data_IF_298552240178
#
_entry.id   IF_298552240178
#
_cell.length_a   1.000
_cell.length_b   1.000
_cell.length_c   1.000
_cell.angle_alpha   90.00
_cell.angle_beta   90.00
_cell.angle_gamma   90.00
#
_symmetry.space_group_name_H-M   'P 1'
#
loop_
_entity.id
_entity.type
_entity.pdbx_description
1 polymer ?
#
# COMPACT_ATOMS: atom_id res chain seq x y z
N UNK A 1 8.45 -10.39 10.37
CA UNK A 1 9.90 -10.32 9.57
C UNK A 1 9.69 -9.81 8.19
N UNK A 2 9.10 -10.20 7.37
CA UNK A 2 9.36 -9.22 5.84
C UNK A 2 9.43 -8.01 5.63
N UNK A 3 7.91 -7.55 6.81
CA UNK A 3 7.53 -6.20 6.86
C UNK A 3 9.02 -5.15 7.82
N UNK A 4 9.13 -5.59 8.66
CA UNK A 4 10.29 -5.11 9.27
C UNK A 4 11.55 -5.17 8.98
N UNK A 5 11.96 -6.36 7.71
CA UNK A 5 13.44 -6.05 7.21
C UNK A 5 12.91 -5.13 6.24
N UNK A 6 11.74 -5.32 5.55
CA UNK A 6 11.60 -3.90 4.91
C UNK A 6 11.70 -2.55 5.19
N UNK A 7 11.02 -2.13 6.31
CA UNK A 7 11.25 -0.98 7.47
C UNK A 7 12.70 -0.68 7.27
N UNK A 8 13.11 -1.85 7.93
CA UNK A 8 14.74 -0.88 8.43
C UNK A 8 15.34 -0.74 7.47
N UNK A 9 15.54 -1.62 6.34
CA UNK A 9 16.14 -1.12 4.85
C UNK A 9 15.47 -0.06 4.02
N UNK A 10 14.55 0.68 4.00
CA UNK A 10 14.20 2.08 3.66
C UNK A 10 14.87 3.50 5.16
N UNK A 11 14.84 2.24 6.26
CA UNK A 11 15.39 3.74 7.17
C UNK A 11 17.03 3.57 6.64
N UNK A 12 17.68 2.77 6.14
CA UNK A 12 19.16 2.91 5.99
C UNK A 12 19.29 3.31 4.90
N UNK A 13 18.19 3.23 3.51
CA UNK A 13 18.25 3.71 2.42
C UNK A 13 18.60 5.42 2.57
N UNK A 14 16.95 5.58 3.78
CA UNK A 14 17.61 7.42 3.62
C UNK A 14 18.26 7.70 4.39
N UNK A 15 18.71 6.68 5.08
CA UNK A 15 20.46 7.32 6.02
C UNK A 15 21.33 7.44 4.94
N UNK A 16 21.85 6.79 4.58
CA UNK A 16 22.81 6.96 2.95
C UNK A 16 22.60 8.26 2.23
N UNK A 17 21.14 7.80 1.70
CA UNK A 17 20.24 8.97 0.89
C UNK A 17 21.22 11.05 1.30
N UNK A 18 20.53 10.69 2.73
CA UNK A 18 20.61 11.82 3.35
C UNK A 18 22.51 11.92 3.67
N UNK A 19 23.01 11.33 3.61
CA UNK A 19 24.49 11.46 4.16
C UNK A 19 25.18 11.88 2.38
N UNK A 20 24.85 11.61 1.71
CA UNK A 20 25.40 11.53 0.34
C UNK A 20 24.48 13.36 -0.15
N UNK A 21 23.11 13.64 0.37
CA UNK A 21 23.09 14.96 0.28
C UNK A 21 23.81 15.91 0.95
N UNK A 22 23.91 15.76 1.75
CA UNK A 22 24.32 16.36 2.98
C UNK A 22 25.85 16.88 2.47
N UNK A 23 26.89 15.86 1.88
CA UNK A 23 28.37 15.90 1.68
C UNK A 23 28.02 16.71 0.17
N UNK A 24 27.11 16.55 -0.36
CA UNK A 24 27.01 17.38 -2.02
C UNK A 24 26.53 18.72 -1.70
N UNK A 25 25.71 18.83 -0.62
CA UNK A 25 25.57 20.40 -0.35
C UNK A 25 26.94 21.00 0.46
N UNK A 26 27.39 20.55 1.01
CA UNK A 26 28.58 21.37 2.31
C UNK A 26 30.08 21.21 1.35
N UNK A 27 29.72 20.29 0.11
CA UNK A 27 30.82 20.78 -0.97
C UNK A 27 30.70 22.05 -2.10
N UNK A 28 29.68 22.21 -2.04
CA UNK A 28 29.25 23.75 -2.77
C UNK A 28 29.50 24.58 -1.61
N UNK A 29 29.72 24.83 -0.41
CA UNK A 29 29.68 25.78 0.33
C UNK A 29 31.38 26.45 0.71
N UNK A 30 32.11 26.53 0.17
CA UNK A 30 33.91 25.89 0.19
C UNK A 30 34.55 27.23 0.85
N UNK A 31 33.55 28.02 1.85
CA UNK A 31 34.14 28.91 2.90
C UNK A 31 34.10 28.31 4.55
N UNK A 32 33.12 26.86 4.77
CA UNK A 32 33.01 25.90 5.52
C UNK A 32 34.68 25.37 5.75
N UNK A 33 34.99 25.02 7.01
CA UNK A 33 35.73 24.38 7.69
C UNK A 33 35.42 22.86 7.78
N UNK A 34 36.45 21.94 7.83
CA UNK A 34 35.83 20.75 7.99
C UNK A 34 35.08 20.20 8.76
N UNK A 35 35.26 20.85 10.46
CA UNK A 35 34.24 20.61 11.51
C UNK A 35 33.23 21.23 11.44
N UNK A 36 32.54 22.72 10.54
CA UNK A 36 31.56 23.05 10.32
C UNK A 36 30.56 22.21 9.35
N UNK A 37 31.46 21.38 8.26
CA UNK A 37 30.90 20.89 7.29
C UNK A 37 30.28 19.62 7.80
N UNK A 38 30.92 18.68 8.67
CA UNK A 38 30.47 17.60 9.40
C UNK A 38 29.44 18.23 10.64
N UNK A 39 29.44 19.26 11.00
CA UNK A 39 28.21 19.59 12.11
C UNK A 39 26.59 20.06 10.99
N UNK A 40 27.08 20.67 9.91
CA UNK A 40 26.16 20.72 8.99
C UNK A 40 25.73 19.60 8.40
N UNK A 41 26.50 18.78 8.38
CA UNK A 41 26.36 17.35 7.54
C UNK A 41 25.61 16.49 8.61
N UNK A 42 25.64 16.87 9.78
CA UNK A 42 24.62 15.98 11.23
C UNK A 42 23.44 16.70 10.93
N UNK A 43 23.30 18.23 10.99
CA UNK A 43 22.20 18.20 11.05
C UNK A 43 21.16 18.23 10.53
N UNK A 44 21.57 18.08 8.72
CA UNK A 44 21.16 17.70 7.87
C UNK A 44 20.31 16.29 7.55
N UNK A 45 21.34 15.31 7.43
CA UNK A 45 20.73 14.21 7.47
C UNK A 45 19.71 14.06 8.38
N UNK A 46 19.69 14.62 9.71
CA UNK A 46 18.64 14.67 10.90
C UNK A 46 17.42 14.81 10.31
N UNK A 47 17.19 16.11 9.42
CA UNK A 47 16.29 16.93 9.20
C UNK A 47 15.68 16.19 8.20
N UNK A 48 16.66 15.90 7.04
CA UNK A 48 16.64 15.02 6.37
C UNK A 48 15.47 13.39 6.24
N UNK A 49 16.30 12.89 7.50
CA UNK A 49 15.01 11.43 8.33
C UNK A 49 13.95 12.09 8.85
N UNK A 50 13.79 13.16 9.13
CA UNK A 50 12.51 13.76 9.79
C UNK A 50 11.32 13.86 8.68
N UNK A 51 11.84 14.86 7.45
CA UNK A 51 11.60 14.59 6.21
C UNK A 51 10.68 13.29 5.67
N UNK A 52 11.47 12.80 5.68
CA UNK A 52 11.30 11.30 5.19
C UNK A 52 10.23 10.41 5.54
N UNK A 53 10.48 10.99 6.86
CA UNK A 53 9.66 9.83 8.28
C UNK A 53 8.03 10.44 8.11
N UNK A 54 8.08 12.09 7.73
CA UNK A 54 6.72 12.73 7.46
C UNK A 54 6.23 12.10 6.22
N UNK A 55 6.75 12.04 5.13
CA UNK A 55 6.36 11.59 3.64
C UNK A 55 5.65 10.32 3.39
N UNK A 56 6.37 9.15 4.96
CA UNK A 56 5.88 7.96 4.40
C UNK A 56 4.84 7.96 5.41
N UNK A 57 4.53 8.37 6.05
CA UNK A 57 3.76 8.51 7.13
C UNK A 57 2.04 9.42 6.27
N UNK A 58 2.48 10.06 5.72
CA UNK A 58 1.00 10.79 4.78
C UNK A 58 1.28 9.38 3.73
N UNK A 59 1.89 8.93 3.06
CA UNK A 59 1.97 8.33 2.01
C UNK A 59 1.39 6.53 2.41
N UNK A 60 1.49 6.36 3.60
CA UNK A 60 0.96 5.43 4.61
C UNK A 60 -0.62 6.17 4.75
N UNK A 61 -0.90 6.46 5.02
CA UNK A 61 -2.06 7.71 5.05
C UNK A 61 -3.46 7.42 4.04
N UNK A 62 -2.76 7.62 3.22
CA UNK A 62 -3.24 7.98 1.94
C UNK A 62 -3.42 6.58 1.28
N UNK A 63 -2.51 5.45 0.78
CA UNK A 63 -2.67 4.66 0.63
C UNK A 63 -3.80 3.42 1.47
N UNK A 64 -3.92 4.10 3.03
CA UNK A 64 -5.43 3.29 3.63
C UNK A 64 -6.07 3.99 3.02
N UNK A 65 -6.43 5.14 2.61
CA UNK A 65 -7.61 5.76 2.32
C UNK A 65 -8.38 5.60 0.70
N UNK A 66 -7.22 5.17 -0.27
CA UNK A 66 -7.44 4.36 -1.48
C UNK A 66 -8.13 3.18 -1.20
N UNK A 67 -7.49 2.09 -0.44
CA UNK A 67 -7.62 1.15 -0.46
C UNK A 67 -8.99 0.84 0.16
N UNK A 68 -9.20 1.35 1.32
CA UNK A 68 -10.54 1.50 1.85
C UNK A 68 -11.85 1.90 0.83
N UNK A 69 -11.41 2.60 -0.12
CA UNK A 69 -12.53 3.05 -1.24
C UNK A 69 -12.81 2.04 -2.30
N UNK A 70 -11.49 1.32 -2.36
CA UNK A 70 -11.15 0.31 -3.48
C UNK A 70 -12.35 -0.58 -2.84
N UNK A 71 -11.47 -0.93 -1.37
CA UNK A 71 -12.25 -2.04 -0.95
C UNK A 71 -13.69 -2.44 -0.75
N UNK A 72 -14.11 -1.22 -0.46
CA UNK A 72 -15.47 -1.07 -0.84
C UNK A 72 -16.72 -1.37 -2.26
N UNK A 73 -15.68 -0.78 -2.98
CA UNK A 73 -16.69 -0.82 -4.48
C UNK A 73 -16.27 -2.62 -4.57
N UNK A 74 -14.87 -3.31 -4.64
CA UNK A 74 -14.93 -3.87 -4.33
C UNK A 74 -16.06 -5.02 -3.86
N UNK A 75 -16.51 -5.20 -2.50
CA UNK A 75 -17.53 -5.65 -1.71
C UNK A 75 -19.06 -5.09 -2.44
N UNK A 76 -18.60 -4.31 -2.60
CA UNK A 76 -20.31 -4.56 -3.34
C UNK A 76 -20.76 -4.58 -4.83
N UNK A 77 -19.24 -4.69 -5.59
CA UNK A 77 -19.96 -5.69 -6.88
C UNK A 77 -19.69 -7.04 -6.90
N UNK A 78 -18.37 -7.67 -5.57
CA UNK A 78 -18.44 -8.93 -4.90
C UNK A 78 -20.18 -9.68 -4.31
N UNK A 79 -20.82 -8.50 -4.04
CA UNK A 79 -21.97 -8.58 -3.56
C UNK A 79 -23.26 -9.16 -4.47
N UNK A 80 -23.06 -8.58 -5.42
CA UNK A 80 -23.59 -8.48 -6.43
C UNK A 80 -23.79 -9.39 -7.64
N UNK A 81 -21.99 -9.82 -7.60
CA UNK A 81 -21.94 -11.27 -8.53
C UNK A 81 -22.17 -12.37 -7.17
N UNK A 82 -22.83 -12.57 -6.13
CA UNK A 82 -22.98 -13.72 -5.18
C UNK A 82 -24.25 -13.66 -5.26
N UNK A 83 -24.58 -12.37 -5.38
CA UNK A 83 -26.15 -12.65 -5.23
C UNK A 83 -27.30 -12.77 -6.62
N UNK A 84 -26.17 -12.44 -7.98
CA UNK A 84 -26.47 -12.86 -9.02
C UNK A 84 -26.46 -14.50 -9.35
N UNK A 85 -25.30 -15.15 -8.87
CA UNK A 85 -24.72 -16.93 -8.80
C UNK A 85 -25.68 -17.79 -8.16
N UNK A 86 -26.19 -16.55 -6.97
CA UNK A 86 -27.43 -17.22 -5.98
C UNK A 86 -28.25 -17.38 -6.59
N UNK A 87 -29.04 -16.78 -7.53
CA UNK A 87 -30.64 -16.55 -7.92
C UNK A 87 -30.41 -17.83 -9.35
N UNK A 88 -29.15 -17.49 -9.87
CA UNK A 88 -28.84 -18.23 -11.26
C UNK A 88 -28.57 -20.04 -10.51
N UNK A 89 -28.43 -20.22 -9.43
CA UNK A 89 -28.15 -21.21 -9.30
C UNK A 89 -29.75 -21.53 -8.71
N UNK A 90 -30.25 -21.19 -8.22
CA UNK A 90 -31.97 -21.49 -7.18
C UNK A 90 -32.85 -21.68 -8.52
N UNK A 91 -32.50 -20.88 -9.90
CA UNK A 91 -33.58 -20.98 -10.74
C UNK A 91 -32.95 -22.24 -11.64
N UNK A 92 -31.85 -22.56 -11.48
CA UNK A 92 -31.57 -23.85 -12.30
C UNK A 92 -31.86 -25.10 -11.50
N UNK A 93 -31.76 -25.04 -10.20
CA UNK A 93 -32.13 -26.43 -9.61
C UNK A 93 -33.52 -26.41 -9.91
N UNK A 94 -34.33 -25.12 -9.46
CA UNK A 94 -36.05 -24.94 -9.91
C UNK A 94 -36.38 -25.53 -10.99
N UNK A 95 -35.63 -25.22 -12.01
CA UNK A 95 -36.05 -25.66 -13.30
C UNK A 95 -35.90 -27.59 -13.35
N UNK A 96 -34.48 -27.82 -12.76
CA UNK A 96 -34.29 -29.48 -13.07
C UNK A 96 -35.24 -30.05 -12.41
N UNK A 97 -35.69 -29.90 -10.71
CA UNK A 97 -36.25 -30.21 -10.33
C UNK A 97 -38.05 -30.42 -10.97
N UNK A 98 -38.58 -29.25 -11.31
CA UNK A 98 -39.93 -29.46 -12.53
C UNK A 98 -39.28 -30.27 -13.38
N UNK A 99 -38.80 -30.63 -14.37
CA UNK A 99 -38.47 -31.29 -15.33
C UNK A 99 -38.46 -33.02 -14.91
N UNK A 100 -37.17 -32.94 -13.72
CA UNK A 100 -37.70 -34.48 -12.71
C UNK A 100 -38.91 -35.03 -12.68
N UNK A 101 -39.68 -33.86 -12.37
CA UNK A 101 -41.19 -34.60 -11.71
C UNK A 101 -41.96 -34.59 -12.84
N UNK A 102 -41.86 -34.02 -13.99
CA UNK A 102 -42.94 -33.65 -15.13
C UNK A 102 -42.42 -34.99 -15.52
N UNK A 103 -41.38 -35.82 -15.90
CA UNK A 103 -40.57 -37.26 -16.23
C UNK A 103 -41.33 -38.22 -15.80
N UNK A 104 -40.99 -38.26 -14.56
CA UNK A 104 -41.67 -38.82 -13.13
C UNK A 104 -43.24 -39.34 -13.22
N UNK A 105 -44.36 -38.08 -13.58
CA UNK A 105 -45.57 -38.38 -13.39
C UNK A 105 -45.61 -38.91 -15.31
N UNK A 106 -45.06 -39.11 -15.80
CA UNK A 106 -45.37 -39.48 -17.23
C UNK A 106 -45.21 -41.32 -17.71
N UNK A 107 -44.53 -41.67 -16.63
CA UNK A 107 -44.30 -42.96 -16.37
C UNK A 107 -44.50 -44.16 -15.73
#
# INVERSE_FOLDING_TARGET
MIREIEGFLMVEAARAEGRDAARRFTERVPWLTETQAEDVGRAYVEGYLELRRELWRDAVGRAGSLRGEYEERYRLLRGRLLTAAWFIGVGVAGVTGIVVKILGSTG
#
